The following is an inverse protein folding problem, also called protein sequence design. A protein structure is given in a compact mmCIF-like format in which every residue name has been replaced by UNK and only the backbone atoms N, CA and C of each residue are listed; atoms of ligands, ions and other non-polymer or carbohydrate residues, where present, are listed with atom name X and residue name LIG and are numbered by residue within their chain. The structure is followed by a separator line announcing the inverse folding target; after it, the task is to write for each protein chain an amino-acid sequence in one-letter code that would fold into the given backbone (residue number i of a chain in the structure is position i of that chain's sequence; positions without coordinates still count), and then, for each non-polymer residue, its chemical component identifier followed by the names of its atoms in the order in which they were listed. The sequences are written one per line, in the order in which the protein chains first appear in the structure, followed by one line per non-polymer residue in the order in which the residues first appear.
data_IF_305557125895
#
_entry.id   IF_305557125895
#
_cell.length_a   1.000
_cell.length_b   1.000
_cell.length_c   1.000
_cell.angle_alpha   90.00
_cell.angle_beta   90.00
_cell.angle_gamma   90.00
#
_symmetry.space_group_name_H-M   'P 1'
#
loop_
_entity.id
_entity.type
_entity.pdbx_description
1 polymer ?
#
# COMPACT_ATOMS: atom_id res chain seq x y z
N UNK A 1 -28.09 20.04 20.18
CA UNK A 1 -27.31 19.22 20.46
C UNK A 1 -26.86 18.95 19.28
N UNK A 2 -25.20 18.78 19.15
CA UNK A 2 -24.84 18.38 18.09
C UNK A 2 -23.08 17.49 18.63
N UNK A 3 -24.17 16.33 18.45
CA UNK A 3 -23.81 14.77 19.14
C UNK A 3 -23.60 14.18 17.88
N UNK A 4 -22.19 13.17 18.09
CA UNK A 4 -21.81 12.00 17.16
C UNK A 4 -23.16 11.43 16.54
N UNK A 5 -23.93 10.89 17.03
CA UNK A 5 -24.56 10.22 16.80
C UNK A 5 -25.59 10.60 15.84
N UNK A 6 -26.09 11.73 15.83
CA UNK A 6 -26.51 12.68 14.68
C UNK A 6 -25.70 13.31 13.51
N UNK A 7 -24.53 13.42 13.77
CA UNK A 7 -23.81 13.64 12.31
C UNK A 7 -23.71 12.34 11.65
N UNK A 8 -23.60 11.51 12.44
CA UNK A 8 -23.04 10.19 11.98
C UNK A 8 -23.93 9.68 11.16
N UNK A 9 -25.66 10.00 11.44
CA UNK A 9 -26.99 9.57 10.32
C UNK A 9 -27.12 10.81 9.73
N UNK A 10 -26.40 11.93 9.44
CA UNK A 10 -26.44 13.06 8.61
C UNK A 10 -25.49 12.26 7.44
N UNK A 11 -24.64 12.03 8.05
CA UNK A 11 -23.55 11.39 7.01
C UNK A 11 -23.67 11.05 6.13
N UNK A 12 -24.23 9.55 7.17
CA UNK A 12 -24.47 7.85 6.29
C UNK A 12 -25.39 8.65 4.98
N UNK A 13 -26.65 9.08 5.05
CA UNK A 13 -27.52 9.50 4.55
C UNK A 13 -27.00 10.57 3.25
N UNK A 14 -26.13 11.75 3.56
CA UNK A 14 -25.39 11.74 2.42
C UNK A 14 -24.32 11.65 1.22
N UNK A 15 -23.83 10.46 2.24
CA UNK A 15 -23.15 9.28 1.57
C UNK A 15 -23.60 8.26 0.80
N UNK A 16 -24.57 7.96 1.20
CA UNK A 16 -25.73 6.63 0.38
C UNK A 16 -26.17 7.57 -0.41
N UNK A 17 -27.07 8.94 -0.58
CA UNK A 17 -26.95 9.60 -1.57
C UNK A 17 -25.95 9.88 -3.26
N UNK A 18 -24.95 9.55 -2.83
CA UNK A 18 -23.78 9.48 -3.49
C UNK A 18 -23.67 8.01 -3.96
N UNK A 19 -24.52 7.27 -4.01
CA UNK A 19 -24.11 5.82 -4.18
C UNK A 19 -22.50 4.94 -3.67
N UNK A 20 -22.08 5.48 -2.29
CA UNK A 20 -21.37 4.64 -1.55
C UNK A 20 -21.47 3.75 -0.88
N UNK A 21 -21.40 2.27 -1.36
CA UNK A 21 -21.98 0.98 -0.44
C UNK A 21 -21.38 1.01 0.97
N UNK A 22 -20.15 1.65 1.27
CA UNK A 22 -19.88 1.68 2.91
C UNK A 22 -19.73 2.73 3.30
N UNK A 23 -21.40 3.60 3.10
CA UNK A 23 -21.34 4.76 3.50
C UNK A 23 -21.32 4.68 5.15
N UNK A 24 -21.86 4.34 5.79
CA UNK A 24 -21.82 3.89 7.19
C UNK A 24 -20.55 3.74 7.71
N UNK A 25 -20.03 2.44 7.42
CA UNK A 25 -18.16 2.79 8.18
C UNK A 25 -17.61 3.74 7.35
N UNK A 26 -18.00 4.17 6.69
CA UNK A 26 -16.81 5.51 5.93
C UNK A 26 -17.73 6.51 6.97
N UNK A 27 -18.26 6.94 7.06
CA UNK A 27 -18.70 7.94 8.07
C UNK A 27 -17.83 8.01 9.42
N UNK A 28 -18.04 6.38 9.61
CA UNK A 28 -17.42 6.19 11.15
C UNK A 28 -15.89 6.65 11.34
N UNK A 29 -14.92 6.17 10.03
CA UNK A 29 -13.81 6.40 9.99
C UNK A 29 -13.39 7.20 9.98
N UNK A 30 -14.42 8.50 9.05
CA UNK A 30 -13.44 9.82 9.20
C UNK A 30 -14.31 10.75 10.66
N UNK A 31 -14.85 9.84 11.08
CA UNK A 31 -15.93 10.53 12.35
C UNK A 31 -14.57 10.23 13.48
N UNK A 32 -14.12 9.13 13.50
CA UNK A 32 -13.07 8.62 14.59
C UNK A 32 -11.62 9.14 14.30
N UNK A 33 -11.11 10.05 12.57
CA UNK A 33 -10.31 10.70 12.54
C UNK A 33 -10.58 12.23 12.66
N UNK A 34 -11.56 12.65 12.52
CA UNK A 34 -11.67 14.22 12.79
C UNK A 34 -12.00 14.24 14.12
N UNK A 35 -12.20 13.84 15.35
CA UNK A 35 -12.12 14.10 16.99
C UNK A 35 -10.85 13.05 17.57
N UNK A 36 -10.29 12.50 16.46
CA UNK A 36 -8.94 11.79 17.34
C UNK A 36 -9.53 10.65 18.43
N UNK A 37 -10.53 9.95 18.09
CA UNK A 37 -10.94 8.67 19.24
C UNK A 37 -10.94 7.64 18.37
N UNK A 38 -10.50 6.32 18.99
CA UNK A 38 -10.61 4.96 18.48
C UNK A 38 -12.58 5.14 17.70
N UNK A 39 -12.86 4.27 17.21
CA UNK A 39 -14.27 3.72 16.77
C UNK A 39 -15.05 3.07 17.97
N UNK A 40 -14.49 2.67 18.60
CA UNK A 40 -14.95 1.96 20.11
C UNK A 40 -15.43 3.41 21.16
N UNK A 41 -14.60 4.31 20.88
CA UNK A 41 -15.21 5.87 21.87
C UNK A 41 -16.50 6.11 21.09
N UNK A 42 -17.03 6.04 19.84
CA UNK A 42 -18.22 6.63 18.95
C UNK A 42 -19.60 5.83 19.17
N UNK A 43 -19.44 4.34 19.80
CA UNK A 43 -20.43 3.30 20.50
C UNK A 43 -20.38 3.52 21.64
N UNK A 44 -19.47 4.11 22.63
CA UNK A 44 -19.44 3.99 23.76
C UNK A 44 -20.40 5.59 24.26
N UNK A 45 -19.91 6.46 23.26
CA UNK A 45 -20.18 7.89 23.98
C UNK A 45 -20.70 8.26 22.78
N UNK A 46 -22.29 7.75 22.05
CA UNK A 46 -22.73 8.43 21.30
C UNK A 46 -23.09 9.86 21.21
N UNK A 47 -23.65 10.07 22.75
CA UNK A 47 -24.48 11.46 23.14
C UNK A 47 -22.80 12.60 23.36
N UNK A 48 -21.71 12.25 23.20
CA UNK A 48 -20.79 13.23 22.69
C UNK A 48 -20.89 14.17 22.02
N UNK A 49 -20.68 15.32 22.69
CA UNK A 49 -21.13 16.22 22.08
C UNK A 49 -19.99 17.60 21.22
N UNK A 50 -19.91 17.10 20.33
CA UNK A 50 -18.62 17.87 19.48
C UNK A 50 -18.30 19.28 19.48
N UNK A 51 -17.16 19.36 19.01
CA UNK A 51 -16.42 20.85 19.52
C UNK A 51 -16.63 21.44 17.87
N UNK A 52 -16.79 22.91 17.49
CA UNK A 52 -16.79 23.67 16.46
C UNK A 52 -15.79 22.61 15.35
N UNK A 53 -14.80 22.83 15.69
CA UNK A 53 -13.07 22.45 15.01
C UNK A 53 -13.48 21.12 14.65
N UNK A 54 -14.07 19.66 15.92
CA UNK A 54 -14.68 18.85 15.11
C UNK A 54 -15.30 18.69 14.14
N UNK A 55 -16.67 19.89 14.26
CA UNK A 55 -17.44 19.74 13.09
C UNK A 55 -17.39 19.89 11.85
N UNK A 56 -16.38 20.92 11.77
CA UNK A 56 -16.05 21.47 10.78
C UNK A 56 -14.57 20.33 9.88
N UNK A 57 -13.85 20.01 10.48
CA UNK A 57 -13.36 19.31 9.68
C UNK A 57 -14.52 17.99 9.44
N UNK A 58 -15.10 17.19 10.55
CA UNK A 58 -15.98 16.08 9.75
C UNK A 58 -16.27 16.41 8.43
N UNK A 59 -16.85 17.88 8.42
CA UNK A 59 -17.94 17.86 7.53
C UNK A 59 -17.25 18.27 6.12
N UNK A 60 -15.78 18.50 6.39
CA UNK A 60 -14.56 18.82 5.42
C UNK A 60 -14.52 17.20 5.05
N UNK A 61 -14.50 16.46 5.58
CA UNK A 61 -13.99 14.76 5.65
C UNK A 61 -15.17 14.10 4.66
N UNK A 62 -16.17 14.01 5.11
CA UNK A 62 -17.98 13.79 4.46
C UNK A 62 -18.15 14.63 2.83
N UNK A 63 -17.62 15.99 3.29
CA UNK A 63 -17.31 15.99 1.53
C UNK A 63 -16.36 15.94 0.69
N UNK A 64 -15.20 15.44 1.11
CA UNK A 64 -14.41 14.97 0.29
C UNK A 64 -14.72 13.47 -0.22
N UNK A 65 -15.37 12.93 0.53
CA UNK A 65 -15.67 11.34 0.67
C UNK A 65 -17.10 11.48 -0.28
N UNK A 66 -17.81 12.13 -0.13
CA UNK A 66 -19.54 12.83 -1.30
C UNK A 66 -18.59 12.44 -2.91
N UNK A 67 -17.52 13.58 -2.81
CA UNK A 67 -16.63 13.61 -4.08
C UNK A 67 -15.77 12.62 -4.48
N UNK A 68 -16.32 11.10 -3.48
CA UNK A 68 -15.35 9.76 -4.46
C UNK A 68 -13.95 9.93 -3.97
N UNK A 69 -13.52 10.90 -2.93
CA UNK A 69 -11.70 10.42 -2.60
C UNK A 69 -11.93 9.03 -1.34
N UNK A 70 -11.26 8.19 -1.39
CA UNK A 70 -10.82 7.48 -0.58
C UNK A 70 -10.71 7.87 0.72
N UNK A 71 -11.90 6.89 1.47
CA UNK A 71 -11.08 7.26 3.14
C UNK A 71 -9.74 7.79 3.97
N UNK A 72 -8.67 5.95 3.42
CA UNK A 72 -7.09 6.53 3.51
C UNK A 72 -6.74 7.75 2.81
N UNK A 73 -6.76 8.58 2.15
CA UNK A 73 -6.16 9.46 1.22
C UNK A 73 -6.92 10.61 2.46
N UNK A 74 -8.35 10.82 2.50
CA UNK A 74 -9.47 11.64 3.40
C UNK A 74 -8.59 11.61 4.80
N UNK A 75 -7.99 10.41 5.54
CA UNK A 75 -7.45 10.27 6.77
C UNK A 75 -6.04 10.30 6.49
N UNK A 76 -5.28 10.36 5.67
CA UNK A 76 -4.15 9.85 5.21
C UNK A 76 -3.30 8.79 5.65
N UNK A 77 -3.84 7.59 6.40
CA UNK A 77 -3.53 6.27 6.79
C UNK A 77 -4.18 5.29 6.45
N UNK A 78 -3.49 4.09 6.30
CA UNK A 78 -3.76 2.88 5.79
C UNK A 78 -3.13 1.93 6.81
N UNK A 79 -3.87 0.80 7.48
CA UNK A 79 -3.17 0.26 7.88
C UNK A 79 -3.01 -1.33 7.24
N UNK A 80 -1.67 -1.89 6.95
CA UNK A 80 -1.07 -2.76 6.24
C UNK A 80 -0.05 -3.58 7.60
N UNK A 81 -0.46 -5.23 7.12
CA UNK A 81 0.35 -6.06 8.47
C UNK A 81 0.50 -5.50 9.81
N UNK A 82 -0.24 -4.99 10.37
CA UNK A 82 -0.40 -4.43 11.74
C UNK A 82 0.39 -3.18 11.74
N UNK A 83 0.70 -2.50 10.91
CA UNK A 83 1.46 -1.48 11.09
C UNK A 83 0.86 -0.07 10.27
N UNK A 84 0.64 1.14 10.48
CA UNK A 84 -0.30 2.24 10.32
C UNK A 84 0.80 2.74 9.21
N UNK A 85 0.47 3.16 7.74
CA UNK A 85 1.28 3.87 6.63
C UNK A 85 0.87 4.95 6.26
N UNK A 86 1.46 6.11 6.29
CA UNK A 86 0.97 7.11 5.55
C UNK A 86 0.59 7.14 3.89
N UNK A 87 -0.17 7.47 3.42
CA UNK A 87 -0.99 7.10 2.22
C UNK A 87 -1.51 8.35 1.58
N UNK A 88 -1.01 8.49 0.40
CA UNK A 88 -1.70 9.99 -0.35
C UNK A 88 -1.93 9.35 -1.94
N UNK A 89 -2.21 10.50 -2.53
CA UNK A 89 -2.48 9.95 -4.19
C UNK A 89 -1.31 9.50 -4.55
N UNK A 90 -0.09 10.29 -4.27
CA UNK A 90 0.71 9.71 -5.11
C UNK A 90 1.49 7.66 -5.12
N UNK A 91 0.46 7.57 -3.96
CA UNK A 91 0.76 5.70 -4.12
C UNK A 91 -0.42 4.89 -3.69
N UNK A 92 -0.63 3.55 -4.67
CA UNK A 92 -1.65 3.26 -4.28
C UNK A 92 -1.61 2.55 -2.97
N UNK A 93 -3.61 2.80 -2.58
CA UNK A 93 -3.88 2.54 -0.94
C UNK A 93 -3.40 0.95 -1.09
N UNK A 94 -2.33 0.78 0.31
CA UNK A 94 -2.05 -1.07 0.81
C UNK A 94 -3.56 -1.42 0.45
N UNK A 95 -3.30 -3.12 -0.19
CA UNK A 95 -4.54 -3.43 -0.33
C UNK A 95 -4.09 -5.14 0.73
N UNK A 96 -5.38 -5.84 1.50
CA UNK A 96 -5.27 -6.87 2.21
C UNK A 96 -4.62 -8.09 1.90
N UNK A 97 -4.97 -8.07 0.48
CA UNK A 97 -4.46 -9.30 -0.16
C UNK A 97 -2.77 -9.36 -0.78
N UNK A 98 -2.42 -8.17 -0.46
CA UNK A 98 -0.68 -7.80 -0.70
C UNK A 98 -0.30 -8.50 0.66
N UNK A 99 -0.96 -8.19 1.85
CA UNK A 99 -0.28 -8.85 2.79
C UNK A 99 0.55 -10.03 2.90
N UNK A 100 0.00 -11.49 1.93
CA UNK A 100 0.43 -12.57 1.82
C UNK A 100 1.43 -12.89 1.10
N UNK A 101 2.18 -11.46 0.54
CA UNK A 101 3.50 -11.02 -0.26
C UNK A 101 4.10 -11.00 1.30
N UNK A 102 4.50 -10.11 1.87
CA UNK A 102 5.26 -9.34 3.03
C UNK A 102 5.31 -11.26 3.61
N UNK A 103 3.98 -12.11 4.41
CA UNK A 103 4.01 -13.21 4.82
C UNK A 103 4.95 -13.63 4.16
N UNK A 104 4.75 -14.33 2.71
CA UNK A 104 5.49 -15.46 2.48
C UNK A 104 7.19 -14.96 1.88
N UNK A 105 7.19 -13.67 1.78
CA UNK A 105 8.86 -13.14 1.84
C UNK A 105 9.25 -13.29 3.57
N UNK A 106 8.64 -13.18 4.25
CA UNK A 106 8.87 -13.18 5.78
C UNK A 106 9.50 -14.69 6.03
N UNK A 107 8.30 -15.50 5.57
CA UNK A 107 8.29 -17.24 6.06
C UNK A 107 9.86 -17.80 5.20
N UNK A 108 9.83 -17.12 3.45
CA UNK A 108 11.09 -17.76 2.88
C UNK A 108 12.62 -17.71 3.39
N UNK A 109 12.75 -15.95 4.28
CA UNK A 109 13.73 -15.53 4.88
C UNK A 109 13.97 -16.23 6.00
N UNK A 110 12.79 -16.66 6.60
CA UNK A 110 13.36 -17.15 7.79
C UNK A 110 13.77 -18.75 8.22
N UNK A 111 13.02 -19.39 6.48
CA UNK A 111 13.64 -20.51 6.44
C UNK A 111 14.95 -21.22 5.61
N UNK A 112 15.30 -19.78 5.17
CA UNK A 112 16.60 -19.15 4.23
C UNK A 112 18.15 -19.76 5.17
N UNK A 113 18.92 -20.30 4.81
CA UNK A 113 20.09 -20.48 5.08
C UNK A 113 21.24 -19.41 5.01
N UNK A 114 21.94 -18.69 5.77
CA UNK A 114 23.00 -17.39 5.38
C UNK A 114 22.11 -16.13 5.00
N UNK A 115 22.44 -15.20 4.81
CA UNK A 115 22.01 -13.65 4.79
C UNK A 115 21.26 -13.54 3.48
N UNK A 116 19.95 -13.16 3.19
CA UNK A 116 19.20 -13.10 2.42
C UNK A 116 18.83 -11.76 1.07
N UNK A 117 19.13 -11.20 0.84
CA UNK A 117 18.42 -9.68 0.16
C UNK A 117 16.71 -10.03 -0.38
N UNK A 118 16.09 -9.06 0.46
CA UNK A 118 14.97 -9.45 -0.12
C UNK A 118 14.46 -7.73 -1.09
N UNK A 119 14.18 -7.96 -2.09
CA UNK A 119 13.79 -6.81 -3.01
C UNK A 119 12.11 -6.45 -3.19
N UNK A 120 11.55 -5.55 -3.00
CA UNK A 120 10.61 -5.04 -3.06
C UNK A 120 10.26 -4.00 -4.13
N UNK A 121 9.65 -4.87 -5.71
CA UNK A 121 9.55 -4.29 -6.87
C UNK A 121 7.60 -3.66 -7.27
N UNK A 122 8.32 -1.75 -7.27
CA UNK A 122 7.00 -1.27 -7.64
C UNK A 122 6.56 -1.07 -5.93
N UNK A 123 7.88 -0.62 -4.65
CA UNK A 123 7.53 -0.72 -3.36
C UNK A 123 6.33 0.95 -2.72
N UNK A 124 5.55 1.71 -4.22
CA UNK A 124 5.00 2.60 -4.23
C UNK A 124 4.46 2.99 -2.54
N UNK A 125 3.97 3.01 -1.58
CA UNK A 125 3.73 3.38 0.27
C UNK A 125 4.87 2.95 0.89
N UNK A 126 5.79 1.84 0.09
CA UNK A 126 6.64 0.70 1.07
C UNK A 126 6.10 0.28 2.28
N UNK A 127 5.07 -0.45 2.20
CA UNK A 127 4.04 -1.15 3.05
C UNK A 127 4.65 -2.32 3.10
N UNK A 128 5.20 -3.36 1.92
CA UNK A 128 5.44 -4.66 1.93
C UNK A 128 6.96 -4.82 2.30
N UNK A 129 7.84 -4.11 1.74
CA UNK A 129 9.60 -3.73 2.39
C UNK A 129 9.44 -3.55 3.88
N UNK A 130 8.47 -2.71 3.87
CA UNK A 130 8.81 -2.06 5.55
C UNK A 130 8.31 -3.09 6.42
N UNK A 131 6.94 -4.00 6.06
CA UNK A 131 6.63 -4.79 7.22
C UNK A 131 7.64 -6.07 7.05
N UNK A 132 8.56 -6.35 6.23
CA UNK A 132 9.45 -7.43 6.40
C UNK A 132 10.60 -7.14 6.61
N UNK A 133 11.14 -5.81 6.89
CA UNK A 133 12.58 -5.83 7.51
C UNK A 133 11.96 -5.42 8.75
N UNK A 134 10.36 -5.14 9.54
CA UNK A 134 10.39 -4.96 10.83
C UNK A 134 9.98 -6.22 11.45
N UNK A 135 9.52 -7.40 10.80
CA UNK A 135 9.63 -8.87 11.02
C UNK A 135 10.99 -9.87 11.10
N UNK A 136 11.72 -9.12 10.50
CA UNK A 136 13.30 -9.63 9.82
C UNK A 136 14.12 -9.32 11.06
N UNK A 137 14.53 -7.81 10.96
CA UNK A 137 15.68 -7.41 11.47
C UNK A 137 16.50 -6.93 11.05
N UNK A 138 17.75 -6.95 11.53
CA UNK A 138 19.39 -5.92 10.59
C UNK A 138 20.14 -7.39 10.20
N UNK A 139 19.28 -8.92 9.93
CA UNK A 139 20.48 -9.97 9.58
C UNK A 139 20.32 -10.09 8.17
N UNK A 140 19.44 -9.21 7.37
CA UNK A 140 19.25 -9.49 5.88
C UNK A 140 19.46 -7.97 5.31
N UNK A 141 19.52 -8.00 4.28
CA UNK A 141 19.66 -6.76 3.23
C UNK A 141 18.25 -6.60 2.24
N UNK A 142 17.74 -5.53 2.44
CA UNK A 142 16.37 -4.88 1.65
C UNK A 142 16.65 -3.81 1.07
N UNK A 143 15.93 -4.12 -0.13
CA UNK A 143 16.04 -2.83 -1.37
C UNK A 143 14.69 -3.13 -1.64
N UNK A 144 13.81 -1.65 -2.07
CA UNK A 144 13.11 -0.86 -2.40
C UNK A 144 12.94 -0.50 -4.00
N UNK A 145 11.89 -0.52 -5.17
CA UNK A 145 12.34 -0.13 -6.11
C UNK A 145 10.90 0.57 -6.61
N UNK A 146 11.11 1.81 -6.98
CA UNK A 146 9.75 2.24 -8.27
C UNK A 146 10.31 3.20 -8.84
N UNK A 147 9.27 3.11 -10.04
CA UNK A 147 9.77 4.00 -11.06
C UNK A 147 9.31 5.78 -10.69
N UNK A 148 8.49 5.52 -9.75
CA UNK A 148 7.67 7.06 -9.74
C UNK A 148 8.93 7.44 -7.98
N UNK A 149 9.33 8.73 -8.04
CA UNK A 149 9.99 9.60 -7.28
C UNK A 149 9.31 10.06 -6.19
N UNK A 150 7.68 10.25 -6.44
CA UNK A 150 6.79 10.50 -5.80
C UNK A 150 6.65 9.74 -4.76
N UNK A 151 6.76 8.58 -5.25
CA UNK A 151 6.07 7.38 -4.45
C UNK A 151 7.14 6.65 -3.48
N UNK A 152 8.57 6.92 -4.18
CA UNK A 152 9.39 6.77 -3.41
C UNK A 152 9.78 7.90 -2.22
N UNK A 153 9.58 9.13 -2.25
CA UNK A 153 9.30 9.68 -1.22
C UNK A 153 8.48 9.34 -0.18
N UNK A 154 7.05 9.04 -0.07
CA UNK A 154 5.78 8.28 0.40
C UNK A 154 6.72 6.87 1.30
N UNK A 155 7.43 6.42 0.49
CA UNK A 155 7.87 4.81 1.57
C UNK A 155 9.30 5.48 2.16
N UNK A 156 9.68 6.30 1.80
CA UNK A 156 10.19 7.01 2.51
C UNK A 156 10.18 7.49 3.93
N UNK A 157 9.24 8.05 3.81
CA UNK A 157 8.61 9.06 5.54
C UNK A 157 8.17 7.34 5.96
N UNK A 158 7.35 6.66 5.29
CA UNK A 158 7.05 5.37 6.17
C UNK A 158 8.16 4.78 7.10
N UNK A 159 8.97 4.38 5.69
CA UNK A 159 9.97 3.84 6.19
C UNK A 159 10.78 4.59 7.79
N UNK A 160 10.91 6.10 7.70
CA UNK A 160 11.35 6.74 8.99
C UNK A 160 10.24 6.74 10.17
N UNK A 161 8.85 6.83 9.87
CA UNK A 161 7.97 6.54 10.99
C UNK A 161 7.98 5.10 11.37
N UNK A 162 8.37 4.22 10.65
CA UNK A 162 8.23 2.92 11.77
C UNK A 162 10.01 2.44 11.35
N UNK A 163 11.29 3.12 11.87
CA UNK A 163 11.99 3.36 12.48
C UNK A 163 13.15 2.05 11.63
N UNK A 164 12.81 2.09 10.12
CA UNK A 164 13.70 1.42 9.49
C UNK A 164 14.30 1.60 7.99
N UNK A 165 14.55 3.15 8.15
CA UNK A 165 14.52 3.86 7.00
C UNK A 165 16.35 3.13 6.44
N UNK A 166 17.25 3.37 7.73
CA UNK A 166 18.56 3.46 7.34
C UNK A 166 18.67 1.39 7.22
N UNK A 167 17.80 0.79 7.39
CA UNK A 167 17.55 -0.92 7.03
C UNK A 167 17.52 -1.04 4.92
N UNK A 168 16.62 0.13 4.60
CA UNK A 168 16.27 0.01 3.59
C UNK A 168 16.71 0.79 2.66
N UNK A 169 17.56 0.22 1.30
CA UNK A 169 18.31 0.87 0.42
C UNK A 169 17.49 1.32 -0.74
N UNK A 170 16.96 2.19 -1.01
CA UNK A 170 15.86 2.94 -2.03
C UNK A 170 16.02 2.83 -3.25
N UNK A 171 15.98 3.05 -4.20
CA UNK A 171 16.35 3.43 -5.81
C UNK A 171 15.11 3.50 -7.08
N UNK A 172 15.16 4.32 -7.53
CA UNK A 172 14.62 4.83 -8.73
C UNK A 172 15.27 4.03 -9.93
N UNK A 173 13.75 2.88 -10.06
CA UNK A 173 13.89 2.37 -11.89
C UNK A 173 13.35 1.57 -12.07
N UNK A 174 13.09 1.53 -13.31
CA UNK A 174 12.19 -0.12 -13.96
C UNK A 174 13.02 -1.10 -13.25
N UNK A 175 11.44 -2.13 -12.38
CA UNK A 175 11.14 -2.81 -12.44
C UNK A 175 12.61 -3.25 -11.36
N UNK A 176 13.90 -3.99 -11.62
CA UNK A 176 14.66 -4.45 -11.10
C UNK A 176 16.38 -4.30 -12.29
N UNK A 177 16.05 -3.22 -12.39
CA UNK A 177 17.21 -2.41 -13.48
C UNK A 177 18.48 -1.92 -12.80
N UNK A 178 18.05 -1.49 -11.83
CA UNK A 178 19.37 -1.11 -11.13
C UNK A 178 20.18 -2.83 -9.97
N UNK A 179 19.44 -3.13 -9.46
CA UNK A 179 19.80 -4.45 -9.23
C UNK A 179 20.93 -5.59 -9.98
N UNK A 180 20.54 -5.22 -11.59
CA UNK A 180 20.96 -6.14 -12.36
C UNK A 180 22.71 -6.06 -12.08
N UNK A 181 23.10 -4.80 -11.92
CA UNK A 181 24.52 -4.38 -11.75
C UNK A 181 25.19 -4.47 -10.38
N UNK A 182 24.68 -4.88 -9.48
CA UNK A 182 24.89 -4.99 -8.19
C UNK A 182 25.91 -6.13 -8.02
N UNK A 183 26.44 -6.57 -6.89
CA UNK A 183 27.94 -7.44 -6.84
C UNK A 183 26.75 -8.12 -5.77
N UNK A 184 26.23 -9.00 -6.25
CA UNK A 184 24.86 -10.09 -5.50
C UNK A 184 25.56 -11.58 -4.55
N UNK A 185 26.54 -11.70 -4.83
CA UNK A 185 27.62 -13.13 -4.93
C UNK A 185 27.78 -13.54 -3.45
N UNK A 186 27.33 -12.23 -2.70
CA UNK A 186 27.27 -12.80 -1.14
C UNK A 186 25.70 -13.22 -0.39
N UNK A 187 25.14 -13.54 -1.11
CA UNK A 187 23.64 -13.72 -0.39
C UNK A 187 23.72 -15.38 -0.95
N UNK A 188 23.03 -15.74 0.39
CA UNK A 188 22.53 -17.23 -0.01
C UNK A 188 21.13 -16.94 -0.97
N UNK A 189 19.80 -16.45 -0.55
CA UNK A 189 19.05 -16.63 -1.54
C UNK A 189 18.55 -14.63 -1.23
N UNK A 190 18.12 -14.10 -2.87
CA UNK A 190 17.81 -12.93 -3.06
C UNK A 190 16.31 -13.79 -3.28
N UNK A 191 15.35 -12.68 -2.57
CA UNK A 191 13.52 -12.99 -2.42
C UNK A 191 13.49 -11.66 -3.08
N UNK A 192 12.49 -11.70 -4.62
CA UNK A 192 12.19 -10.65 -4.99
C UNK A 192 10.30 -10.61 -5.14
N UNK A 193 10.15 -9.76 -4.15
CA UNK A 193 8.73 -9.46 -3.67
C UNK A 193 7.70 -8.16 -4.69
N UNK A 194 6.80 -8.52 -5.29
CA UNK A 194 6.37 -7.77 -6.36
C UNK A 194 4.55 -7.88 -6.23
N UNK A 195 4.01 -6.07 -5.91
CA UNK A 195 2.74 -5.83 -6.18
C UNK A 195 2.51 -4.95 -7.65
N UNK A 196 2.75 -5.53 -8.70
CA UNK A 196 2.76 -4.52 -9.45
C UNK A 196 1.91 -4.33 -10.17
N UNK A 197 1.48 -3.39 -11.38
CA UNK A 197 -0.05 -3.19 -11.97
C UNK A 197 -0.65 -3.89 -12.86
N UNK A 198 -1.61 -4.53 -12.89
CA UNK A 198 -1.89 -5.26 -13.15
C UNK A 198 -3.86 -5.87 -13.72
N UNK A 199 -4.50 -4.32 -13.68
CA UNK A 199 -5.26 -3.87 -14.09
C UNK A 199 -5.78 -3.21 -16.11
N UNK A 200 -5.80 -4.43 -16.82
CA UNK A 200 -5.78 -3.57 -18.24
C UNK A 200 -6.41 -2.48 -18.33
N UNK A 201 -6.54 -2.08 -19.50
CA UNK A 201 -7.16 -1.02 -20.35
C UNK A 201 -8.53 -1.05 -20.43
N UNK A 202 -8.54 -2.63 -20.40
CA UNK A 202 -10.52 -2.95 -20.62
C UNK A 202 -10.68 -2.88 -19.45
N UNK A 203 -10.07 -3.66 -18.35
CA UNK A 203 -10.80 -3.37 -16.99
C UNK A 203 -11.21 -2.49 -16.50
N UNK A 204 -9.96 -1.25 -16.81
CA UNK A 204 -9.96 -0.19 -16.10
C UNK A 204 -11.22 0.75 -16.40
N UNK A 205 -11.86 0.47 -17.28
CA UNK A 205 -13.20 1.32 -17.47
C UNK A 205 -14.24 0.64 -16.97
N UNK A 206 -14.03 -0.19 -15.97
CA UNK A 206 -15.18 -1.16 -15.57
C UNK A 206 -15.40 -0.61 -13.60
N UNK A 207 -14.00 -0.47 -13.58
CA UNK A 207 -13.41 0.10 -11.50
C UNK A 207 -14.57 1.02 -11.25
N UNK A 208 -14.20 1.15 -10.21
CA UNK A 208 -14.91 2.00 -9.15
C UNK A 208 -14.59 3.22 -9.42
N UNK A 209 -15.14 4.34 -9.13
CA UNK A 209 -15.01 5.80 -9.38
C UNK A 209 -14.11 6.27 -8.48
N UNK A 210 -13.97 5.65 -7.61
CA UNK A 210 -12.71 5.98 -6.60
C UNK A 210 -11.72 5.89 -6.63
N UNK A 211 -11.51 4.44 -7.73
CA UNK A 211 -10.53 4.55 -7.73
C UNK A 211 -9.86 5.15 -8.89
N UNK A 212 -10.52 4.63 -10.10
CA UNK A 212 -10.08 5.50 -11.30
C UNK A 212 -10.09 7.13 -10.92
N UNK A 213 -10.44 7.73 -10.12
CA UNK A 213 -10.46 9.44 -9.98
C UNK A 213 -9.04 9.57 -8.89
N UNK A 214 -9.07 8.71 -8.05
CA UNK A 214 -8.18 9.18 -7.11
C UNK A 214 -6.53 8.93 -7.12
N UNK A 215 -6.78 7.47 -7.35
CA UNK A 215 -5.54 6.31 -7.09
C UNK A 215 -4.71 6.36 -8.42
N UNK A 216 -3.11 6.33 -8.14
CA UNK A 216 -2.51 7.11 -9.47
C UNK A 216 -2.55 5.10 -10.60
N UNK A 217 -2.76 5.98 -11.64
CA UNK A 217 -2.66 5.19 -12.64
C UNK A 217 -2.08 4.58 -13.60
N UNK A 218 -0.20 5.03 -12.89
CA UNK A 218 0.91 3.98 -12.94
C UNK A 218 0.99 2.71 -11.94
N UNK A 219 0.15 3.09 -10.96
CA UNK A 219 0.30 1.65 -9.64
C UNK A 219 -0.99 0.82 -10.18
N UNK A 220 -2.10 1.44 -11.29
CA UNK A 220 -2.91 0.23 -11.67
C UNK A 220 -2.70 -0.56 -12.88
N UNK A 221 -2.49 0.11 -13.81
CA UNK A 221 -2.81 -0.06 -15.12
C UNK A 221 -1.61 -0.73 -15.95
N UNK A 222 -1.80 -1.57 -16.66
CA UNK A 222 -1.34 -2.21 -17.71
C UNK A 222 -0.84 -1.37 -19.16
N UNK A 223 0.27 -1.17 -19.77
CA UNK A 223 0.35 -0.83 -20.92
C UNK A 223 -0.79 -1.46 -22.12
N UNK A 224 -1.03 -2.49 -21.93
CA UNK A 224 -1.39 -3.37 -22.90
C UNK A 224 -2.90 -4.36 -22.03
N UNK A 225 -3.44 -4.74 -23.04
CA UNK A 225 -4.51 -5.65 -22.49
C UNK A 225 -4.13 -7.39 -21.74
N UNK A 226 -2.63 -7.29 -21.18
CA UNK A 226 -1.98 -8.26 -21.03
C UNK A 226 -2.16 -7.80 -19.30
N UNK A 227 -2.61 -8.84 -18.33
CA UNK A 227 -3.17 -8.34 -16.80
C UNK A 227 -1.23 -8.95 -16.33
N UNK A 228 -0.14 -9.82 -17.33
CA UNK A 228 0.78 -10.06 -16.63
C UNK A 228 1.87 -8.93 -17.19
N UNK A 229 1.44 -8.26 -18.23
CA UNK A 229 2.61 -7.39 -18.63
C UNK A 229 4.24 -7.18 -17.90
N UNK A 230 4.06 -6.47 -16.81
CA UNK A 230 5.22 -6.13 -16.01
C UNK A 230 5.35 -7.13 -15.00
N UNK A 231 5.38 -8.24 -15.41
CA UNK A 231 5.22 -9.62 -14.37
C UNK A 231 5.95 -10.83 -15.20
N UNK A 232 5.50 -10.87 -16.50
CA UNK A 232 7.03 -11.29 -18.01
C UNK A 232 8.12 -10.22 -18.44
N UNK A 233 7.69 -9.30 -18.00
CA UNK A 233 9.11 -8.44 -17.79
C UNK A 233 9.66 -8.29 -16.80
N UNK A 234 9.60 -8.74 -15.40
CA UNK A 234 9.80 -9.05 -14.46
C UNK A 234 10.69 -10.56 -14.28
N UNK A 235 10.09 -10.68 -14.79
CA UNK A 235 10.77 -12.21 -14.99
C UNK A 235 11.59 -12.93 -15.83
N UNK A 236 12.01 -11.55 -17.20
CA UNK A 236 13.34 -12.00 -18.06
C UNK A 236 14.40 -11.06 -17.26
N UNK A 237 13.58 -10.18 -17.00
CA UNK A 237 14.94 -9.83 -15.99
C UNK A 237 15.46 -10.82 -14.52
N UNK A 238 14.69 -11.15 -13.91
CA UNK A 238 15.41 -12.31 -13.53
C UNK A 238 15.88 -13.59 -13.63
N UNK A 239 15.60 -13.82 -14.67
CA UNK A 239 16.18 -14.85 -15.71
C UNK A 239 17.72 -14.52 -15.90
N UNK A 240 17.65 -13.00 -16.22
CA UNK A 240 19.66 -12.20 -16.31
C UNK A 240 20.19 -12.56 -15.30
N UNK A 241 19.40 -11.90 -14.35
CA UNK A 241 20.31 -11.74 -12.61
C UNK A 241 20.41 -13.14 -12.10
N UNK A 242 19.50 -14.89 -12.77
CA UNK A 242 20.48 -15.66 -12.24
C UNK A 242 21.41 -16.54 -12.85
N UNK A 243 22.09 -15.53 -14.17
CA UNK A 243 23.02 -15.87 -14.28
C UNK A 243 24.41 -15.00 -13.81
N UNK A 244 24.01 -14.11 -13.16
CA UNK A 244 24.89 -13.15 -12.51
C UNK A 244 25.43 -13.77 -11.08
N UNK A 245 24.56 -14.34 -10.60
CA UNK A 245 24.57 -15.17 -8.81
C UNK A 245 24.40 -16.25 -9.03
N UNK A 246 24.99 -16.99 -7.99
CA UNK A 246 25.04 -18.56 -7.23
C UNK A 246 23.75 -18.19 -6.20
N UNK A 247 23.38 -17.56 -5.76
CA UNK A 247 22.04 -16.92 -4.60
C UNK A 247 20.53 -18.19 -5.51
N UNK A 248 19.83 -18.54 -4.89
CA UNK A 248 18.90 -19.23 -4.90
C UNK A 248 17.72 -18.12 -5.42
N UNK A 249 17.04 -17.68 -6.14
CA UNK A 249 16.25 -16.52 -5.96
C UNK A 249 14.82 -16.93 -6.05
N UNK A 250 13.55 -16.58 -5.41
CA UNK A 250 12.37 -16.35 -4.99
C UNK A 250 11.73 -15.61 -5.21
N UNK A 251 10.60 -15.90 -6.21
CA UNK A 251 9.43 -15.07 -6.39
C UNK A 251 8.35 -15.07 -5.34
N UNK A 252 8.34 -14.03 -5.14
CA UNK A 252 6.72 -13.65 -3.98
C UNK A 252 5.75 -12.52 -4.74
N UNK A 253 5.34 -12.99 -5.92
CA UNK A 253 4.45 -12.26 -6.39
C UNK A 253 3.25 -13.09 -7.33
N UNK A 254 2.11 -13.15 -7.38
CA UNK A 254 1.30 -14.40 -8.47
C UNK A 254 1.08 -12.97 -9.36
N UNK A 255 1.13 -14.24 -10.01
CA UNK A 255 0.49 -13.32 -12.17
C UNK A 255 -0.68 -13.18 -11.65
N UNK A 256 -1.95 -12.38 -12.65
CA UNK A 256 -2.93 -12.21 -12.56
C UNK A 256 -3.71 -13.37 -13.08
N UNK A 257 -3.45 -14.10 -13.26
CA UNK A 257 -3.84 -16.23 -13.41
C UNK A 257 -4.27 -16.71 -12.50
N UNK A 258 -3.84 -16.47 -11.85
CA UNK A 258 -4.06 -16.91 -9.94
C UNK A 258 -4.98 -16.05 -9.10
N UNK A 259 -5.52 -15.50 -9.75
CA UNK A 259 -6.90 -14.65 -8.98
C UNK A 259 -8.07 -15.18 -10.02
#
# INVERSE_FOLDING_TARGET
MHCISQYLEIAERRLRKQNIQSSFLDAEVLMSAAINRPREFLYAHPEYEMTDEEIAKYETFIQRRASREPTAYITGKKEFYGLDFFVDKRVLIPRPETEKIAESAISIARAAEGRCMVIDVGTGSGCVIIAIAKALGDTNEYAAGDISESALLVARENAKRHGVLNRIAFFRGNLIDHILNLPLYHFGTIIVAANLPYITPSQYQTLEPEIVLHEPRGALLTPTDDPDYYYHALDKMITILSKKTNARIERVYETAKGV
#
